data_IF_907731499252
#
_entry.id   IF_907731499252
#
_cell.length_a   1.000
_cell.length_b   1.000
_cell.length_c   1.000
_cell.angle_alpha   90.00
_cell.angle_beta   90.00
_cell.angle_gamma   90.00
#
_symmetry.space_group_name_H-M   'P 1'
#
loop_
_entity.id
_entity.type
_entity.pdbx_description
1 polymer ?
#
# COMPACT_ATOMS: atom_id res chain seq x y z
N UNK A 1 -17.74 31.93 -49.52
CA UNK A 1 -18.63 31.86 -48.31
C UNK A 1 -18.73 30.04 -47.73
N UNK A 2 -17.54 29.82 -46.78
CA UNK A 2 -17.74 28.61 -45.98
C UNK A 2 -16.87 29.27 -44.54
N UNK A 3 -18.41 29.27 -43.56
CA UNK A 3 -17.80 30.41 -42.12
C UNK A 3 -17.76 28.86 -41.62
N UNK A 4 -16.64 29.39 -40.80
CA UNK A 4 -15.96 28.65 -39.71
C UNK A 4 -16.41 27.84 -38.77
N UNK A 5 -16.48 26.60 -38.22
CA UNK A 5 -16.80 25.92 -37.00
C UNK A 5 -15.58 26.28 -36.12
N UNK A 6 -16.40 27.05 -34.64
CA UNK A 6 -15.93 27.17 -33.88
C UNK A 6 -15.08 25.79 -33.31
N UNK A 7 -13.65 25.64 -33.10
CA UNK A 7 -13.14 24.60 -33.02
C UNK A 7 -13.56 24.93 -31.12
N UNK A 8 -14.23 23.77 -30.77
CA UNK A 8 -14.57 23.30 -29.49
C UNK A 8 -12.97 23.09 -29.12
N UNK A 9 -12.29 23.94 -28.35
CA UNK A 9 -10.87 23.99 -26.94
C UNK A 9 -11.62 22.85 -25.92
N UNK A 10 -11.33 21.56 -25.96
CA UNK A 10 -12.29 20.99 -24.65
C UNK A 10 -11.10 21.81 -23.53
N UNK A 11 -12.28 22.50 -22.76
CA UNK A 11 -11.30 22.99 -21.20
C UNK A 11 -11.35 21.24 -20.97
N UNK A 12 -9.82 21.07 -20.62
CA UNK A 12 -9.17 20.65 -20.00
C UNK A 12 -9.31 21.17 -18.85
N UNK A 13 -9.95 20.14 -17.86
CA UNK A 13 -10.27 20.58 -16.27
C UNK A 13 -9.15 20.84 -15.91
N UNK A 14 -8.17 21.88 -15.68
CA UNK A 14 -7.40 21.74 -15.07
C UNK A 14 -7.68 22.06 -13.86
N UNK A 15 -7.94 20.96 -13.17
CA UNK A 15 -7.22 21.00 -11.38
C UNK A 15 -6.60 22.28 -11.47
N UNK A 16 -6.46 23.44 -10.97
CA UNK A 16 -5.90 24.82 -10.46
C UNK A 16 -4.68 24.47 -9.70
N UNK A 17 -4.10 23.51 -10.07
CA UNK A 17 -2.46 23.15 -9.10
C UNK A 17 -1.77 24.69 -8.66
N UNK A 18 -1.87 25.22 -7.74
CA UNK A 18 -1.93 26.45 -7.25
C UNK A 18 -0.22 26.89 -7.65
N UNK A 19 0.35 25.64 -7.50
CA UNK A 19 1.96 25.95 -7.88
C UNK A 19 2.54 25.06 -8.80
N UNK A 20 3.58 25.21 -9.35
CA UNK A 20 4.55 24.24 -10.54
C UNK A 20 4.13 23.12 -10.25
N UNK A 21 4.41 21.40 -11.42
CA UNK A 21 4.32 20.38 -11.47
C UNK A 21 6.14 20.23 -10.85
N UNK A 22 7.01 20.71 -11.27
CA UNK A 22 8.39 20.94 -10.89
C UNK A 22 8.55 21.47 -8.85
N UNK A 23 7.86 22.03 -8.29
CA UNK A 23 7.33 22.46 -6.93
C UNK A 23 7.10 21.24 -6.29
N UNK A 24 5.60 20.37 -6.79
CA UNK A 24 4.91 19.52 -6.41
C UNK A 24 6.38 18.43 -6.14
N UNK A 25 6.73 17.76 -7.68
CA UNK A 25 8.40 16.93 -7.50
C UNK A 25 8.88 16.92 -6.28
N UNK A 26 9.80 18.20 -6.22
CA UNK A 26 10.59 18.11 -5.35
C UNK A 26 9.71 18.41 -3.60
N UNK A 27 8.75 18.91 -3.50
CA UNK A 27 7.84 19.08 -2.21
C UNK A 27 7.81 17.50 -1.65
N UNK A 28 6.97 16.68 -2.59
CA UNK A 28 6.88 15.45 -3.01
C UNK A 28 8.21 14.49 -2.08
N UNK A 29 9.79 14.55 -3.37
CA UNK A 29 10.41 14.31 -2.83
C UNK A 29 11.01 14.19 -1.46
N UNK A 30 11.09 15.78 -1.16
CA UNK A 30 11.48 16.04 0.24
C UNK A 30 10.72 15.29 1.28
N UNK A 31 9.59 15.21 1.06
CA UNK A 31 8.72 15.03 2.03
C UNK A 31 8.74 13.21 2.24
N UNK A 32 9.27 12.76 1.27
CA UNK A 32 9.57 10.93 0.91
C UNK A 32 10.75 11.01 2.12
N UNK A 33 11.73 11.95 2.08
CA UNK A 33 12.84 11.83 2.84
C UNK A 33 12.70 11.77 3.77
N UNK A 34 11.91 12.57 4.28
CA UNK A 34 11.12 12.52 5.74
C UNK A 34 10.16 11.75 6.89
N UNK A 35 9.88 11.11 4.88
CA UNK A 35 9.05 9.85 6.21
C UNK A 35 9.72 9.15 6.59
N UNK A 36 10.97 8.71 5.46
CA UNK A 36 11.84 7.62 5.49
C UNK A 36 12.48 7.49 7.16
N UNK A 37 12.77 9.14 7.59
CA UNK A 37 13.73 9.33 8.76
C UNK A 37 12.79 8.47 9.82
N UNK A 38 11.45 8.39 10.35
CA UNK A 38 10.18 8.22 10.95
C UNK A 38 9.83 6.67 10.79
N UNK A 39 10.17 5.88 9.93
CA UNK A 39 10.39 4.33 9.96
C UNK A 39 10.99 3.94 10.86
N UNK A 40 10.70 2.94 11.87
CA UNK A 40 11.72 2.12 12.79
C UNK A 40 12.56 1.10 11.49
N UNK A 41 13.59 0.31 12.60
CA UNK A 41 14.20 -0.56 11.81
C UNK A 41 13.89 -1.59 12.46
N UNK A 42 13.63 -2.58 12.12
CA UNK A 42 12.36 -3.48 12.61
C UNK A 42 12.24 -4.36 11.20
N UNK A 43 12.22 -5.77 11.34
CA UNK A 43 12.40 -6.59 10.31
C UNK A 43 11.35 -6.40 9.00
N UNK A 44 10.51 -5.96 9.27
CA UNK A 44 9.43 -5.74 8.21
C UNK A 44 9.04 -4.50 8.76
N UNK A 45 8.98 -3.68 9.43
CA UNK A 45 8.38 -1.99 8.94
C UNK A 45 9.48 -1.14 9.01
N UNK A 46 10.26 -1.22 8.04
CA UNK A 46 11.14 -0.65 7.94
C UNK A 46 11.10 0.73 6.24
N UNK A 47 12.31 1.40 6.57
CA UNK A 47 12.30 2.38 4.96
C UNK A 47 12.79 1.45 3.68
N UNK A 48 12.88 -0.34 3.84
CA UNK A 48 12.79 -0.46 2.59
C UNK A 48 11.18 -0.98 1.97
N UNK A 49 10.69 -1.54 3.02
CA UNK A 49 9.38 -1.66 3.39
C UNK A 49 8.18 -0.53 2.70
N UNK A 50 8.33 0.80 2.81
CA UNK A 50 8.00 1.98 2.45
C UNK A 50 8.63 1.91 0.94
N UNK A 51 9.92 2.05 0.20
CA UNK A 51 10.00 1.79 -1.38
C UNK A 51 9.04 0.86 -2.34
N UNK A 52 9.51 -0.23 -1.13
CA UNK A 52 8.40 -1.88 -1.86
C UNK A 52 7.02 -0.93 -2.35
N UNK A 53 6.39 -0.51 -1.35
CA UNK A 53 5.16 -0.18 -0.89
C UNK A 53 4.41 0.84 -2.06
N UNK A 54 5.74 2.13 -2.28
CA UNK A 54 5.91 3.12 -3.09
C UNK A 54 5.60 2.94 -4.76
N UNK A 55 6.71 2.08 -5.27
CA UNK A 55 6.55 0.98 -5.98
C UNK A 55 5.24 0.45 -6.49
N UNK A 56 5.05 -0.84 -5.57
CA UNK A 56 3.90 -1.17 -5.85
C UNK A 56 2.54 -0.60 -6.30
N UNK A 57 2.45 0.53 -5.42
CA UNK A 57 1.23 1.91 -5.98
C UNK A 57 1.46 2.05 -6.95
N UNK A 58 2.99 1.94 -7.72
CA UNK A 58 3.07 2.39 -9.26
C UNK A 58 2.17 1.06 -10.02
N UNK A 59 2.73 0.57 -9.83
CA UNK A 59 2.56 -0.70 -10.88
C UNK A 59 1.26 -0.98 -10.66
N UNK A 60 -0.10 -0.86 -9.17
CA UNK A 60 -1.30 -1.26 -9.22
C UNK A 60 -1.67 -0.11 -9.82
N UNK A 61 -1.42 1.05 -10.18
CA UNK A 61 -2.27 2.26 -10.73
C UNK A 61 -1.75 2.00 -12.13
N UNK A 62 -1.12 1.06 -12.84
CA UNK A 62 -0.52 0.89 -14.26
C UNK A 62 -1.90 -0.79 -14.83
N UNK A 63 -2.10 -1.20 -13.77
CA UNK A 63 -3.16 -2.04 -13.73
C UNK A 63 -5.10 -1.62 -13.91
N UNK A 64 -5.33 -0.44 -13.48
CA UNK A 64 -6.27 0.37 -13.86
C UNK A 64 -6.33 0.59 -15.23
N UNK A 65 -7.94 0.41 -15.56
CA UNK A 65 -8.74 0.57 -16.77
C UNK A 65 -8.40 2.48 -17.08
N UNK A 66 -7.41 2.70 -18.33
CA UNK A 66 -7.22 3.90 -18.72
C UNK A 66 -8.03 4.54 -19.45
N UNK A 67 -8.88 4.11 -20.30
CA UNK A 67 -10.01 4.68 -21.12
C UNK A 67 -11.10 4.76 -20.14
N UNK A 68 -11.39 4.53 -19.16
CA UNK A 68 -12.43 4.89 -18.52
C UNK A 68 -12.61 6.40 -17.92
N UNK A 69 -13.79 6.91 -18.28
CA UNK A 69 -13.80 8.17 -18.34
C UNK A 69 -15.10 8.56 -17.23
N UNK A 70 -14.79 8.75 -15.87
CA UNK A 70 -13.74 9.53 -15.46
C UNK A 70 -12.85 8.30 -14.93
N UNK A 71 -11.64 8.51 -14.94
CA UNK A 71 -10.26 7.68 -14.50
C UNK A 71 -10.94 7.02 -13.23
N UNK A 72 -10.04 5.77 -12.81
CA UNK A 72 -10.56 5.86 -11.06
C UNK A 72 -9.21 6.10 -10.22
N UNK A 73 -8.15 6.51 -10.84
CA UNK A 73 -7.50 7.34 -10.64
C UNK A 73 -6.49 8.68 -11.34
N UNK A 74 -6.31 9.62 -11.38
CA UNK A 74 -6.00 10.86 -12.25
C UNK A 74 -4.41 10.76 -12.05
N UNK A 75 -3.77 11.07 -12.58
CA UNK A 75 -2.20 11.44 -12.84
C UNK A 75 -2.11 12.35 -11.43
N UNK A 76 -2.30 13.46 -10.99
CA UNK A 76 -2.26 13.94 -9.86
C UNK A 76 -2.70 13.06 -8.52
N UNK A 77 -3.71 12.11 -8.94
CA UNK A 77 -3.96 11.47 -7.56
C UNK A 77 -3.00 9.94 -7.47
N UNK A 78 -2.17 9.96 -8.34
CA UNK A 78 -0.76 9.18 -8.86
C UNK A 78 0.34 9.55 -7.65
N UNK A 79 0.34 10.75 -7.62
CA UNK A 79 1.14 11.41 -7.16
C UNK A 79 1.02 11.91 -5.79
N UNK A 80 0.15 12.02 -5.31
CA UNK A 80 -0.39 12.06 -3.88
C UNK A 80 -0.66 10.16 -2.96
N UNK A 81 -1.04 9.36 -4.53
CA UNK A 81 -1.08 8.02 -3.66
C UNK A 81 0.50 7.79 -3.39
N UNK A 82 1.44 8.48 -3.83
CA UNK A 82 2.62 7.92 -3.75
C UNK A 82 3.42 8.66 -2.42
N UNK A 83 2.64 9.77 -1.85
CA UNK A 83 2.69 10.36 -0.97
C UNK A 83 2.47 9.45 0.19
N UNK A 84 0.79 9.04 0.46
CA UNK A 84 0.63 7.98 1.06
C UNK A 84 1.14 6.95 1.62
N UNK A 85 1.79 6.50 0.48
CA UNK A 85 2.50 5.16 0.34
C UNK A 85 3.74 5.58 1.12
N UNK A 86 4.84 6.74 1.14
CA UNK A 86 5.60 7.23 1.72
C UNK A 86 5.50 7.16 3.16
N UNK A 87 4.16 7.32 3.68
CA UNK A 87 3.51 8.10 5.56
C UNK A 87 3.23 6.82 5.57
N UNK A 88 2.64 5.53 5.25
CA UNK A 88 1.44 4.73 5.59
C UNK A 88 1.61 4.01 7.29
N UNK A 89 3.32 3.44 7.05
CA UNK A 89 3.82 3.50 8.65
C UNK A 89 4.73 4.49 9.45
N UNK A 90 5.15 5.41 8.88
CA UNK A 90 5.80 6.30 9.55
C UNK A 90 5.12 6.63 11.29
N UNK A 91 6.32 6.60 12.16
CA UNK A 91 6.40 6.47 13.39
C UNK A 91 5.62 5.01 14.10
N UNK A 92 5.76 3.71 13.25
CA UNK A 92 5.18 2.29 13.69
C UNK A 92 5.51 2.44 14.73
N UNK A 93 6.36 2.32 15.61
CA UNK A 93 7.34 2.02 16.80
C UNK A 93 7.64 3.15 17.53
N UNK A 94 6.84 4.17 17.31
CA UNK A 94 6.99 5.14 18.14
C UNK A 94 5.93 5.15 19.43
N UNK A 95 6.81 5.37 20.46
CA UNK A 95 5.77 5.55 22.12
C UNK A 95 4.16 6.38 21.70
N UNK A 96 4.62 7.64 21.12
CA UNK A 96 3.56 8.23 20.77
C UNK A 96 2.01 7.48 19.82
N UNK A 97 2.69 6.53 19.18
CA UNK A 97 1.39 6.07 18.41
C UNK A 97 0.32 5.51 19.60
N UNK A 98 0.66 5.25 20.65
CA UNK A 98 0.11 4.42 21.96
C UNK A 98 -1.45 5.41 22.18
N UNK A 99 -1.06 6.77 21.58
CA UNK A 99 -2.47 7.76 21.85
C UNK A 99 -3.17 7.63 20.74
N UNK A 100 -3.06 7.35 19.77
CA UNK A 100 -3.86 6.85 18.71
C UNK A 100 -4.85 5.70 18.61
N UNK A 101 -5.84 5.79 17.95
CA UNK A 101 -6.95 4.63 17.91
C UNK A 101 -5.94 3.70 17.20
N UNK A 102 -5.08 4.06 16.17
CA UNK A 102 -4.24 2.55 15.38
C UNK A 102 -3.28 3.60 14.92
N UNK A 103 -2.37 2.87 14.46
CA UNK A 103 -0.66 3.01 14.22
C UNK A 103 -1.08 4.24 12.82
N UNK A 104 -1.96 4.04 11.46
CA UNK A 104 -2.21 4.52 10.56
C UNK A 104 -2.78 5.85 11.26
N UNK A 105 -3.80 6.19 12.04
CA UNK A 105 -3.77 7.19 12.57
C UNK A 105 -2.83 8.50 13.04
N UNK A 106 -1.72 7.59 13.47
CA UNK A 106 -0.67 8.66 13.97
C UNK A 106 0.30 8.71 12.83
N UNK A 107 0.29 8.02 12.33
CA UNK A 107 1.00 7.91 10.54
C UNK A 107 0.27 9.46 9.90
N UNK A 108 -0.76 9.30 9.63
CA UNK A 108 -1.88 10.53 9.21
C UNK A 108 -1.45 11.86 9.75
N UNK A 109 -1.17 12.04 10.94
CA UNK A 109 -0.70 12.79 12.04
C UNK A 109 0.24 13.66 11.60
N UNK A 110 1.78 12.27 11.63
CA UNK A 110 2.95 13.07 11.14
C UNK A 110 2.88 13.75 9.73
N UNK A 111 1.90 13.05 8.61
CA UNK A 111 2.43 13.37 7.34
C UNK A 111 1.59 14.78 7.56
N UNK A 112 0.40 15.16 8.16
CA UNK A 112 -0.28 16.19 8.45
C UNK A 112 0.51 17.44 8.92
N UNK A 113 1.61 16.91 9.44
CA UNK A 113 2.53 17.68 10.01
C UNK A 113 3.29 18.24 9.25
N UNK A 114 3.85 17.46 8.78
CA UNK A 114 4.81 17.65 7.86
C UNK A 114 4.53 18.26 6.50
N UNK A 115 3.23 18.03 6.04
CA UNK A 115 2.42 19.08 4.92
C UNK A 115 2.57 20.60 5.31
N UNK A 116 1.98 21.19 6.79
CA UNK A 116 1.90 22.20 7.24
C UNK A 116 3.09 22.87 7.89
N UNK A 117 4.46 22.26 8.33
CA UNK A 117 5.79 22.53 8.23
C UNK A 117 6.25 23.18 7.16
N UNK A 118 6.43 22.31 6.13
CA UNK A 118 7.31 22.32 5.09
C UNK A 118 6.11 23.60 3.56
N UNK A 119 4.87 23.66 4.26
CA UNK A 119 4.06 24.67 3.48
C UNK A 119 3.68 24.17 1.84
N UNK A 120 3.36 22.54 1.73
CA UNK A 120 3.09 22.25 0.34
C UNK A 120 1.51 21.93 0.66
N UNK A 121 1.18 22.96 -0.82
CA UNK A 121 -0.04 23.64 -1.17
C UNK A 121 -1.69 22.50 -1.29
N UNK A 122 -1.69 21.77 -0.55
CA UNK A 122 -2.43 20.49 -0.43
C UNK A 122 -3.95 21.27 -0.47
N UNK A 123 -5.18 20.96 -1.39
CA UNK A 123 -6.31 21.15 -1.00
C UNK A 123 -6.86 20.11 0.33
N UNK A 124 -8.30 20.57 0.83
CA UNK A 124 -8.90 19.63 1.78
C UNK A 124 -9.02 18.49 1.35
N UNK A 125 -9.59 18.81 -0.30
CA UNK A 125 -9.75 17.13 -0.94
C UNK A 125 -8.81 16.22 -1.06
N UNK A 126 -7.49 16.89 -1.47
CA UNK A 126 -5.90 16.35 -1.50
C UNK A 126 -6.01 15.49 -0.36
N UNK A 127 -5.68 16.53 0.92
CA UNK A 127 -5.56 15.88 2.08
C UNK A 127 -6.61 14.89 2.66
N UNK A 128 -7.61 14.59 2.23
CA UNK A 128 -8.89 14.10 2.62
C UNK A 128 -8.46 12.78 2.03
N UNK A 129 -8.10 12.60 0.49
CA UNK A 129 -7.16 11.47 -0.24
C UNK A 129 -6.65 10.52 0.19
N UNK A 130 -5.47 11.49 0.60
CA UNK A 130 -4.09 11.20 1.62
C UNK A 130 -4.78 10.00 2.98
N UNK A 131 -5.67 11.12 3.44
CA UNK A 131 -5.92 10.11 4.71
C UNK A 131 -6.91 8.84 4.60
N UNK A 132 -7.64 8.64 3.39
CA UNK A 132 -8.77 7.56 2.81
C UNK A 132 -7.82 6.69 2.51
N UNK A 133 -6.52 6.75 1.99
CA UNK A 133 -5.46 6.13 1.23
C UNK A 133 -4.70 5.40 2.44
N UNK A 134 -4.25 5.82 3.54
CA UNK A 134 -3.41 5.57 4.42
C UNK A 134 -4.22 4.85 5.53
N UNK A 135 -5.90 5.19 5.74
CA UNK A 135 -6.67 4.27 6.28
C UNK A 135 -7.07 3.02 5.46
N UNK A 136 -6.81 3.23 4.72
CA UNK A 136 -6.83 1.42 3.77
C UNK A 136 -5.87 0.64 4.28
N UNK A 137 -4.75 0.90 4.88
CA UNK A 137 -3.86 -0.45 5.44
C UNK A 137 -4.40 -0.77 6.79
N UNK A 138 -5.36 -0.18 7.70
CA UNK A 138 -5.76 -0.22 8.73
C UNK A 138 -6.58 -2.30 8.87
N UNK A 139 -5.50 -3.38 9.05
CA UNK A 139 -5.99 -4.50 9.34
C UNK A 139 -6.83 -5.21 9.86
N UNK A 140 -6.99 -4.52 10.96
CA UNK A 140 -8.47 -4.80 11.94
C UNK A 140 -9.55 -4.84 11.71
N UNK A 141 -10.13 -6.24 11.30
CA UNK A 141 -11.19 -6.49 10.58
C UNK A 141 -12.39 -5.00 11.29
N UNK A 142 -12.51 -4.58 12.30
CA UNK A 142 -13.56 -4.04 13.11
C UNK A 142 -13.15 -2.45 12.54
N UNK A 143 -12.26 -2.05 12.19
CA UNK A 143 -11.80 -0.80 11.96
C UNK A 143 -11.53 -0.16 10.00
N UNK A 144 -11.56 -1.74 9.76
CA UNK A 144 -10.93 -1.19 8.42
C UNK A 144 -11.95 -0.39 7.25
N UNK A 145 -11.66 0.48 6.71
CA UNK A 145 -11.88 1.54 5.68
C UNK A 145 -11.53 1.38 4.57
N UNK A 146 -12.00 0.35 3.63
CA UNK A 146 -11.06 0.45 2.29
C UNK A 146 -12.59 0.55 1.44
N UNK A 147 -13.01 1.29 0.97
CA UNK A 147 -14.67 1.82 0.43
C UNK A 147 -13.87 2.77 -0.52
N UNK A 148 -12.82 2.89 -0.75
CA UNK A 148 -12.44 4.23 -1.77
C UNK A 148 -11.21 3.25 -2.50
N UNK A 149 -11.17 3.85 -4.14
CA UNK A 149 -10.37 3.23 -4.55
C UNK A 149 -8.54 3.51 -4.28
N UNK A 150 -8.70 4.42 -3.61
CA UNK A 150 -7.09 4.60 -2.77
C UNK A 150 -6.65 4.15 -1.81
N UNK A 151 -7.96 3.72 -1.08
CA UNK A 151 -7.51 2.68 0.20
C UNK A 151 -7.48 1.13 -0.39
N UNK A 152 -8.00 0.86 -1.15
CA UNK A 152 -8.00 -0.46 -2.05
C UNK A 152 -6.50 -0.42 -2.51
N UNK A 153 -6.35 0.25 -3.12
CA UNK A 153 -4.56 0.65 -4.11
C UNK A 153 -3.70 0.21 -3.01
N UNK A 154 -3.59 1.46 -1.78
CA UNK A 154 -2.62 1.12 -0.93
C UNK A 154 -2.36 0.28 -0.16
N UNK A 155 -3.90 -0.75 0.20
CA UNK A 155 -3.85 -1.62 0.69
C UNK A 155 -3.27 -2.73 0.39
N UNK A 156 -3.63 -2.97 -1.00
CA UNK A 156 -2.63 -4.39 -1.51
C UNK A 156 -1.76 -3.57 -1.78
N UNK A 157 -1.09 -2.40 -2.24
CA UNK A 157 0.60 -1.95 -2.19
C UNK A 157 1.22 -2.72 -1.18
N UNK A 158 0.74 -2.04 0.08
CA UNK A 158 1.08 -2.56 1.52
C UNK A 158 1.37 -4.02 1.47
N UNK A 159 0.63 -4.60 1.14
CA UNK A 159 1.11 -6.35 1.15
C UNK A 159 1.06 -7.31 -0.36
N UNK A 160 1.59 -6.26 -1.27
CA UNK A 160 2.38 -6.42 -2.41
C UNK A 160 3.03 -7.98 -2.28
N UNK A 161 4.21 -8.37 -1.42
CA UNK A 161 4.97 -9.37 -1.01
C UNK A 161 3.92 -10.53 -1.66
N UNK A 162 2.54 -10.70 -0.60
CA UNK A 162 1.94 -11.59 -0.86
C UNK A 162 1.53 -12.40 -2.80
N UNK A 163 1.77 -11.46 -3.62
CA UNK A 163 0.99 -11.77 -4.59
C UNK A 163 2.77 -11.91 -5.45
N UNK A 164 3.94 -11.68 -4.81
CA UNK A 164 5.20 -11.75 -5.25
C UNK A 164 5.63 -13.15 -5.70
N UNK A 165 6.70 -13.14 -6.22
CA UNK A 165 7.15 -14.52 -6.28
C UNK A 165 7.54 -15.55 -4.85
N UNK A 166 7.95 -16.37 -4.87
CA UNK A 166 8.15 -17.44 -3.72
C UNK A 166 9.11 -16.98 -3.16
N UNK A 167 10.31 -16.40 -3.28
CA UNK A 167 10.77 -16.13 -1.78
C UNK A 167 11.15 -14.56 -1.95
N UNK A 168 10.41 -14.08 -2.25
CA UNK A 168 10.28 -12.55 -2.23
C UNK A 168 8.67 -13.11 -0.85
N UNK A 169 7.57 -13.21 -1.06
CA UNK A 169 6.70 -13.93 -0.50
C UNK A 169 7.52 -14.27 0.84
N UNK A 170 8.05 -15.65 0.95
CA UNK A 170 8.42 -15.85 1.79
C UNK A 170 9.56 -15.25 3.21
N UNK A 171 10.32 -14.34 2.26
CA UNK A 171 11.28 -13.32 3.42
C UNK A 171 10.17 -12.21 4.18
N UNK A 172 8.97 -11.63 3.14
CA UNK A 172 8.33 -10.90 3.91
C UNK A 172 7.16 -11.21 5.06
N UNK A 173 7.22 -13.06 4.60
CA UNK A 173 6.02 -13.56 5.67
C UNK A 173 7.28 -14.04 6.53
N UNK A 174 8.25 -14.09 6.62
CA UNK A 174 9.15 -14.60 7.66
C UNK A 174 9.52 -13.31 8.10
N UNK A 175 9.69 -12.02 8.11
CA UNK A 175 10.00 -10.43 8.32
C UNK A 175 8.75 -10.47 9.43
N UNK A 176 7.53 -10.80 8.68
CA UNK A 176 6.65 -9.84 9.92
C UNK A 176 6.33 -11.08 10.98
N UNK A 177 6.60 -12.76 10.51
CA UNK A 177 6.50 -13.18 11.67
C UNK A 177 7.22 -12.92 12.58
N UNK A 178 8.37 -12.55 12.91
CA UNK A 178 9.31 -11.86 13.65
C UNK A 178 9.41 -11.10 14.38
N UNK A 179 8.82 -10.07 13.56
CA UNK A 179 8.60 -8.94 14.21
C UNK A 179 7.17 -8.46 15.27
N UNK A 180 5.79 -9.31 14.29
CA UNK A 180 4.61 -9.10 15.19
C UNK A 180 3.86 -10.10 15.74
N UNK A 181 4.70 -11.41 15.55
CA UNK A 181 5.12 -12.99 16.21
C UNK A 181 6.05 -13.96 16.36
N UNK A 182 6.57 -13.01 16.97
CA UNK A 182 8.02 -14.09 17.83
C UNK A 182 8.04 -15.46 18.38
N UNK A 183 6.70 -15.23 18.93
CA UNK A 183 6.88 -16.64 19.64
C UNK A 183 6.15 -17.51 19.00
N UNK A 184 5.27 -17.67 17.78
CA UNK A 184 4.36 -18.36 16.90
C UNK A 184 5.02 -19.19 16.44
N UNK A 185 4.67 -20.49 16.90
CA UNK A 185 5.46 -22.09 16.29
C UNK A 185 4.70 -21.95 14.67
N UNK A 186 5.91 -23.05 14.28
CA UNK A 186 5.55 -22.90 12.54
C UNK A 186 4.46 -23.90 12.75
N UNK A 187 3.93 -24.95 13.04
CA UNK A 187 2.08 -25.20 13.33
C UNK A 187 1.18 -24.24 13.43
N UNK A 188 1.40 -23.33 14.00
CA UNK A 188 0.92 -21.75 14.35
C UNK A 188 0.49 -20.94 13.32
N UNK A 189 1.82 -21.12 13.10
CA UNK A 189 2.10 -20.16 11.62
C UNK A 189 1.20 -20.82 10.05
N UNK A 190 1.52 -22.21 10.10
CA UNK A 190 1.04 -22.76 8.91
C UNK A 190 -0.67 -22.33 9.15
N UNK A 191 -1.30 -22.74 10.56
CA UNK A 191 -2.55 -22.24 10.66
C UNK A 191 -2.93 -21.05 10.45
N UNK A 192 -2.37 -20.33 10.97
CA UNK A 192 -2.64 -18.83 10.87
C UNK A 192 -2.86 -18.23 9.29
N UNK A 193 -2.03 -18.88 8.39
CA UNK A 193 -1.69 -18.25 7.04
C UNK A 193 -2.78 -19.15 6.26
N UNK A 194 -3.12 -20.35 6.68
CA UNK A 194 -4.52 -21.40 6.07
C UNK A 194 -5.82 -20.41 6.48
N UNK A 195 -5.89 -19.99 7.64
CA UNK A 195 -7.01 -18.83 8.11
C UNK A 195 -6.78 -17.65 7.15
N UNK A 196 -5.87 -17.20 7.03
CA UNK A 196 -5.80 -15.57 6.49
C UNK A 196 -5.52 -15.22 4.61
N UNK A 197 -5.11 -16.54 4.27
CA UNK A 197 -4.98 -16.35 2.64
C UNK A 197 -6.19 -16.75 2.12
N UNK A 198 -6.80 -17.31 2.55
CA UNK A 198 -8.42 -17.83 1.85
C UNK A 198 -9.12 -16.39 2.12
N UNK A 199 -9.15 -15.76 3.46
CA UNK A 199 -9.79 -14.56 3.63
C UNK A 199 -8.84 -13.50 2.46
N UNK A 200 -7.82 -13.34 2.34
CA UNK A 200 -7.11 -12.17 1.61
C UNK A 200 -7.73 -12.58 0.29
N UNK A 201 -7.53 -13.64 -0.18
CA UNK A 201 -7.89 -14.02 -1.57
C UNK A 201 -9.71 -13.64 -2.26
N UNK A 202 -10.36 -13.76 -1.31
CA UNK A 202 -11.54 -13.35 -1.61
C UNK A 202 -11.54 -12.06 -1.61
N UNK A 203 -10.99 -11.16 -0.58
CA UNK A 203 -11.03 -9.97 -0.68
C UNK A 203 -10.33 -8.98 -1.61
N UNK A 204 -9.05 -9.75 -2.20
CA UNK A 204 -8.40 -9.14 -3.38
C UNK A 204 -9.30 -9.32 -4.64
N UNK A 205 -9.90 -10.44 -4.88
CA UNK A 205 -10.84 -10.76 -6.03
C UNK A 205 -12.10 -9.94 -5.96
N UNK A 206 -12.54 -9.31 -5.04
CA UNK A 206 -13.67 -8.16 -4.77
C UNK A 206 -13.22 -6.95 -5.59
N UNK A 207 -11.93 -6.70 -4.35
CA UNK A 207 -11.83 -5.33 -4.77
C UNK A 207 -11.34 -4.83 -5.91
N UNK A 208 -10.46 -6.19 -6.69
CA UNK A 208 -10.10 -5.59 -7.93
C UNK A 208 -10.93 -5.66 -9.13
N UNK A 209 -11.60 -6.30 -8.65
CA UNK A 209 -13.07 -6.09 -9.79
C UNK A 209 -13.97 -5.30 -9.56
N UNK A 210 -13.53 -4.39 -8.15
CA UNK A 210 -14.43 -3.21 -8.45
C UNK A 210 -13.65 -2.13 -8.65
N UNK A 211 -12.94 -2.08 -8.85
CA UNK A 211 -11.55 -1.55 -9.32
C UNK A 211 -11.48 -1.63 -11.03
N UNK A 212 -12.24 -2.34 -11.51
CA UNK A 212 -12.21 -2.86 -13.14
C UNK A 212 -10.22 -3.37 -13.55
N UNK A 213 -9.70 -4.15 -12.69
CA UNK A 213 -8.45 -4.75 -13.16
C UNK A 213 -9.34 -6.04 -13.76
N UNK A 214 -8.46 -6.31 -14.82
CA UNK A 214 -8.45 -7.38 -15.47
C UNK A 214 -8.61 -8.43 -14.75
N UNK A 215 -9.45 -9.66 -15.18
CA UNK A 215 -10.01 -10.62 -14.63
C UNK A 215 -8.86 -11.57 -14.65
N UNK A 216 -7.71 -12.10 -15.75
CA UNK A 216 -6.79 -12.88 -16.09
C UNK A 216 -5.62 -11.85 -15.22
N UNK A 217 -5.17 -10.94 -14.69
CA UNK A 217 -4.90 -10.37 -13.87
C UNK A 217 -4.94 -11.02 -12.23
N UNK A 218 -6.28 -10.57 -12.02
CA UNK A 218 -7.19 -11.17 -11.08
C UNK A 218 -6.65 -12.68 -10.40
N UNK A 219 -7.09 -13.51 -11.62
CA UNK A 219 -6.18 -14.64 -11.83
C UNK A 219 -5.41 -15.04 -11.29
N UNK A 220 -4.35 -14.46 -12.11
CA UNK A 220 -2.95 -14.41 -11.36
C UNK A 220 -2.40 -14.73 -10.31
N UNK A 221 -2.56 -14.00 -10.12
CA UNK A 221 -2.44 -13.11 -8.49
C UNK A 221 -3.13 -14.26 -7.79
N UNK A 222 -4.62 -14.56 -7.87
CA UNK A 222 -4.61 -15.76 -7.01
C UNK A 222 -4.43 -17.06 -7.00
N UNK A 223 -4.05 -17.78 -8.29
CA UNK A 223 -3.25 -18.64 -8.80
C UNK A 223 -1.86 -18.76 -7.48
N UNK A 224 -0.86 -17.57 -7.50
CA UNK A 224 -0.30 -17.26 -7.30
C UNK A 224 -0.15 -17.35 -5.36
N UNK A 225 -1.45 -17.16 -4.65
CA UNK A 225 -1.32 -17.04 -3.60
C UNK A 225 -1.80 -18.58 -3.24
N UNK A 226 -2.36 -18.99 -3.68
CA UNK A 226 -2.89 -20.42 -3.89
C UNK A 226 -1.66 -21.80 -3.51
N UNK A 227 -0.80 -21.32 -4.66
CA UNK A 227 0.95 -21.88 -4.58
C UNK A 227 1.32 -21.46 -3.28
N UNK A 228 1.32 -20.40 -2.96
CA UNK A 228 2.16 -20.26 -1.91
C UNK A 228 1.75 -20.92 -0.18
N UNK A 229 0.05 -20.74 -0.30
CA UNK A 229 -0.55 -21.52 0.59
C UNK A 229 -0.14 -23.20 0.66
N UNK A 230 0.09 -23.45 -0.89
CA UNK A 230 0.32 -25.18 -0.47
C UNK A 230 1.47 -25.55 -0.33
N UNK A 231 2.59 -24.41 -0.66
CA UNK A 231 4.00 -24.83 -0.27
C UNK A 231 4.02 -24.36 0.90
N UNK A 232 3.70 -23.46 1.80
CA UNK A 232 3.72 -23.07 3.47
C UNK A 232 3.27 -24.34 3.98
N UNK A 233 2.09 -25.10 3.46
CA UNK A 233 1.26 -26.24 4.11
C UNK A 233 2.59 -27.86 4.17
N UNK A 234 3.26 -27.77 2.68
CA UNK A 234 4.16 -28.83 2.18
C UNK A 234 5.63 -28.52 3.28
N UNK A 235 5.75 -27.27 3.43
CA UNK A 235 7.46 -27.14 3.93
C UNK A 235 7.58 -27.79 5.46
N UNK A 236 8.69 -28.36 5.34
CA UNK A 236 9.41 -28.61 6.70
C UNK A 236 9.40 -27.64 7.45
N UNK A 237 9.08 -27.77 8.80
CA UNK A 237 9.65 -26.66 9.73
C UNK A 237 10.82 -25.30 9.10
N UNK A 238 11.11 -24.32 9.25
CA UNK A 238 12.50 -23.78 8.75
C UNK A 238 13.01 -22.93 9.63
N UNK A 239 11.97 -23.00 11.34
CA UNK A 239 12.77 -22.55 12.06
C UNK A 239 13.46 -23.63 13.23
N UNK A 240 13.33 -24.53 12.94
CA UNK A 240 14.00 -25.99 13.58
C UNK A 240 15.46 -25.36 13.31
N UNK A 241 16.70 -25.02 14.13
CA UNK A 241 17.66 -24.71 13.96
C UNK A 241 18.22 -26.53 13.74
N UNK A 242 19.49 -26.44 12.91
CA UNK A 242 20.38 -27.70 12.50
C UNK A 242 20.39 -28.15 13.78
N UNK A 243 19.98 -29.27 13.09
CA UNK A 243 19.62 -30.87 14.50
C UNK A 243 21.15 -30.38 15.38
N UNK A 244 21.36 -30.80 16.37
CA UNK A 244 22.44 -30.68 17.10
C UNK A 244 22.30 -32.54 16.87
N UNK A 245 23.25 -32.56 16.02
CA UNK A 245 24.36 -33.88 15.56
C UNK A 245 24.77 -34.49 16.95
N UNK A 246 24.15 -35.09 18.03
CA UNK A 246 24.57 -35.45 19.07
C UNK A 246 25.71 -37.06 18.88
N UNK A 247 27.21 -36.37 18.42
CA UNK A 247 28.47 -37.43 18.11
C UNK A 247 27.90 -38.60 19.53
#
# INVERSE_FOLDING_TARGET
>A
MFDKFPNSQVDSVHESISQSKEHYTKAFEGSVDRASERYPKLPYHHPGHMKDVMEAVGELVELLPDDSYPRVITPWQKDLLGLAAAWHDAGFDDDEAQAYPTKEEYAIALMKEDIKSNKIDLTDHDIAFLDRAIRGTIMAPSLQQRDTPEAKLLHYADMAYMTADWKTFWRGAEAFHHEEHPDMSWEDFQQFEADFLPKYMKSLRNDFQSLGIAEDEIQKRLDTLESHLKRIMEMDNPWRGPAKISL
#
